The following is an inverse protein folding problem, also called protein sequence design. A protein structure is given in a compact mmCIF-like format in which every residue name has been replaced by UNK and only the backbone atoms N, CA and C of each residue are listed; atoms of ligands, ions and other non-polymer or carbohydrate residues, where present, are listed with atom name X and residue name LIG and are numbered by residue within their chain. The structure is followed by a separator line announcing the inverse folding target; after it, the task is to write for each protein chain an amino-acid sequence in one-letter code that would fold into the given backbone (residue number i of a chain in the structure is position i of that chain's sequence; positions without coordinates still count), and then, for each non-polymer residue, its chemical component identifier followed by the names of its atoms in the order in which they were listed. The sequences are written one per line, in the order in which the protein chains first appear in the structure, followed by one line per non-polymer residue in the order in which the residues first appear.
data_IF_866460423523
#
_entry.id   IF_866460423523
#
_cell.length_a   1.000
_cell.length_b   1.000
_cell.length_c   1.000
_cell.angle_alpha   90.00
_cell.angle_beta   90.00
_cell.angle_gamma   90.00
#
_symmetry.space_group_name_H-M   'P 1'
#
loop_
_entity.id
_entity.type
_entity.pdbx_description
1 polymer ?
#
# COMPACT_ATOMS: atom_id res chain seq x y z
N UNK A 1 -17.60 -4.58 -1.58
CA UNK A 1 -17.05 -6.23 -1.01
C UNK A 1 -16.13 -5.53 0.05
N UNK A 2 -15.54 -6.58 1.06
CA UNK A 2 -14.62 -6.42 2.08
C UNK A 2 -13.19 -7.48 1.57
N UNK A 3 -12.10 -7.08 1.57
CA UNK A 3 -11.13 -7.88 1.40
C UNK A 3 -10.28 -8.27 2.59
N UNK A 4 -9.80 -8.97 2.90
CA UNK A 4 -8.52 -8.98 4.11
C UNK A 4 -7.22 -8.68 3.42
N UNK A 5 -6.34 -8.48 3.91
CA UNK A 5 -4.65 -7.70 2.98
C UNK A 5 -3.69 -8.16 4.82
N UNK A 6 -2.51 -8.76 4.69
CA UNK A 6 -2.00 -8.57 5.37
C UNK A 6 -1.07 -7.54 5.28
N UNK A 7 -1.11 -6.36 6.30
CA UNK A 7 -0.53 -5.10 6.28
C UNK A 7 0.58 -5.27 7.36
N UNK A 8 1.90 -4.51 6.56
CA UNK A 8 2.87 -4.40 7.61
C UNK A 8 2.68 -3.01 8.35
N UNK A 9 2.80 -2.43 9.13
CA UNK A 9 2.79 -1.07 9.74
C UNK A 9 4.02 -0.32 10.19
N UNK A 10 4.94 0.17 9.39
CA UNK A 10 5.98 0.87 8.69
C UNK A 10 6.39 1.80 9.06
N UNK A 11 6.69 2.64 10.32
CA UNK A 11 7.37 3.84 10.40
C UNK A 11 8.78 4.48 9.67
N UNK A 12 9.16 3.47 9.33
CA UNK A 12 10.39 3.66 8.08
C UNK A 12 10.04 3.58 7.00
N UNK A 13 8.67 3.87 6.36
CA UNK A 13 8.21 3.75 5.03
C UNK A 13 7.86 5.24 4.95
N UNK A 14 7.66 6.05 3.55
CA UNK A 14 7.32 7.16 3.37
C UNK A 14 5.91 6.74 2.67
N UNK A 15 4.75 7.34 2.50
CA UNK A 15 3.77 6.98 1.64
C UNK A 15 2.94 5.35 2.57
N UNK A 16 1.58 5.23 1.00
CA UNK A 16 1.05 4.22 1.78
C UNK A 16 1.13 3.18 0.39
N UNK A 17 1.29 1.90 0.46
CA UNK A 17 1.73 0.77 -0.83
C UNK A 17 1.29 -0.37 -0.76
N UNK A 18 0.87 -0.54 -1.60
CA UNK A 18 -0.14 -1.84 -1.63
C UNK A 18 1.01 -2.73 -3.43
N UNK A 19 0.71 -3.72 -2.61
CA UNK A 19 1.31 -5.14 -3.73
C UNK A 19 0.53 -4.96 -5.16
N UNK A 20 1.26 -4.82 -5.99
CA UNK A 20 1.03 -5.51 -7.25
C UNK A 20 -0.20 -6.59 -7.85
N UNK A 21 0.30 -7.55 -6.79
CA UNK A 21 -0.23 -8.92 -6.71
C UNK A 21 -1.86 -8.94 -6.66
N UNK A 22 -1.53 -8.05 -5.24
CA UNK A 22 -2.95 -8.10 -4.13
C UNK A 22 -3.70 -7.53 -4.79
N UNK A 23 -3.38 -6.10 -6.01
CA UNK A 23 -4.30 -5.31 -6.27
C UNK A 23 -4.66 -6.29 -8.11
N UNK A 24 -4.13 -6.84 -8.49
CA UNK A 24 -4.42 -7.58 -9.60
C UNK A 24 -5.21 -8.90 -9.15
N UNK A 25 -4.74 -9.32 -7.87
CA UNK A 25 -5.75 -10.81 -7.86
C UNK A 25 -7.06 -10.17 -6.95
N UNK A 26 -7.16 -9.14 -7.00
CA UNK A 26 -8.54 -8.53 -6.00
C UNK A 26 -9.10 -7.69 -7.30
N UNK A 27 -8.78 -7.51 -8.72
CA UNK A 27 -9.34 -6.65 -9.69
C UNK A 27 -9.44 -4.94 -9.14
N UNK A 28 -8.42 -4.50 -8.67
CA UNK A 28 -8.72 -2.95 -8.02
C UNK A 28 -8.42 -2.15 -9.65
N UNK A 29 -9.28 -1.17 -9.27
CA UNK A 29 -9.28 -0.73 -10.60
C UNK A 29 -8.31 0.58 -9.90
N UNK A 30 -7.04 0.69 -11.13
CA UNK A 30 -5.75 1.79 -10.92
C UNK A 30 -5.90 2.65 -11.99
N UNK A 31 -5.45 3.49 -11.49
CA UNK A 31 -5.51 5.02 -12.06
C UNK A 31 -3.87 5.31 -12.59
N UNK A 32 -3.31 5.45 -13.45
CA UNK A 32 -2.03 5.85 -14.12
C UNK A 32 -1.63 7.06 -13.42
N UNK A 33 0.04 7.43 -12.86
CA UNK A 33 0.48 8.28 -12.27
C UNK A 33 1.17 9.29 -13.49
N UNK A 34 0.45 10.72 -13.66
CA UNK A 34 1.25 11.38 -14.86
C UNK A 34 2.96 11.86 -14.28
N UNK A 35 3.57 11.60 -13.20
CA UNK A 35 4.57 11.17 -13.48
C UNK A 35 5.33 9.61 -12.41
N UNK A 36 5.38 8.73 -13.07
CA UNK A 36 6.05 7.77 -12.19
C UNK A 36 7.51 8.08 -11.86
N UNK A 37 7.77 7.28 -10.65
CA UNK A 37 8.98 7.62 -9.24
C UNK A 37 9.64 6.10 -9.67
N UNK A 38 10.37 6.09 -9.19
CA UNK A 38 11.18 5.34 -8.50
C UNK A 38 10.76 4.99 -7.11
N UNK A 39 10.75 3.90 -6.50
CA UNK A 39 10.85 3.65 -4.69
C UNK A 39 12.48 3.50 -4.76
N UNK A 40 12.69 4.06 -3.50
CA UNK A 40 14.14 3.74 -2.48
C UNK A 40 13.76 3.39 -1.17
N UNK A 41 14.75 2.30 -1.30
CA UNK A 41 14.76 1.77 -0.16
C UNK A 41 16.02 2.33 1.29
N UNK A 42 15.14 2.11 2.25
CA UNK A 42 16.42 3.11 3.50
C UNK A 42 17.65 2.96 3.22
N UNK A 43 18.27 1.80 2.73
CA UNK A 43 19.77 1.93 2.30
C UNK A 43 20.29 2.21 0.72
N UNK A 44 19.29 3.49 0.16
CA UNK A 44 19.92 4.31 -0.74
C UNK A 44 19.76 3.06 -2.03
N UNK A 45 19.73 1.60 -2.10
CA UNK A 45 19.29 0.85 -3.10
C UNK A 45 18.32 1.05 -4.23
N UNK A 46 18.13 0.82 -4.94
CA UNK A 46 16.74 1.17 -6.06
C UNK A 46 16.53 0.16 -5.40
N UNK A 47 14.93 0.33 -4.90
CA UNK A 47 14.06 -1.16 -5.22
C UNK A 47 13.96 -1.79 -6.42
N UNK A 48 14.55 -3.04 -6.64
CA UNK A 48 15.00 -3.83 -7.61
C UNK A 48 13.79 -4.33 -8.15
N UNK A 49 12.25 -4.33 -7.61
CA UNK A 49 11.14 -4.70 -8.11
C UNK A 49 10.23 -3.32 -8.77
N UNK A 50 11.09 -1.98 -8.96
CA UNK A 50 10.90 -0.92 -9.81
C UNK A 50 9.80 0.05 -9.77
N UNK A 51 9.48 1.25 -10.83
CA UNK A 51 8.85 2.24 -10.56
C UNK A 51 7.47 2.00 -10.22
N UNK A 52 6.83 3.29 -9.38
CA UNK A 52 5.41 2.97 -9.17
C UNK A 52 5.00 3.62 -10.15
N UNK A 53 4.26 3.37 -11.10
CA UNK A 53 3.17 4.08 -12.21
C UNK A 53 1.81 3.98 -12.09
N UNK A 54 1.29 3.65 -10.91
CA UNK A 54 -0.50 3.51 -10.57
C UNK A 54 -0.38 3.63 -9.19
N UNK A 55 -1.62 4.25 -9.23
CA UNK A 55 -2.21 3.92 -7.39
C UNK A 55 -3.54 3.73 -7.73
N UNK A 56 -4.09 3.20 -6.26
CA UNK A 56 -5.35 2.77 -6.39
C UNK A 56 -6.11 3.44 -5.30
N UNK A 57 -7.15 3.91 -5.22
CA UNK A 57 -8.00 4.39 -3.85
C UNK A 57 -8.85 4.13 -3.54
N UNK A 58 -8.72 3.37 -1.92
CA UNK A 58 -9.49 2.59 -1.22
C UNK A 58 -9.85 2.91 0.09
N UNK A 59 -11.03 2.51 0.64
CA UNK A 59 -11.72 2.62 1.91
C UNK A 59 -10.88 1.72 3.00
N UNK A 60 -10.20 2.10 3.89
CA UNK A 60 -9.50 1.12 5.01
C UNK A 60 -9.90 1.09 5.82
N UNK A 61 -9.57 -0.15 6.61
CA UNK A 61 -10.69 -0.50 8.37
C UNK A 61 -9.44 -1.43 8.64
N UNK A 62 -9.05 -0.88 9.91
CA UNK A 62 -7.98 -1.00 10.62
C UNK A 62 -8.56 -1.68 12.09
N UNK A 63 -9.38 -2.41 12.34
CA UNK A 63 -9.89 -2.94 14.04
C UNK A 63 -8.91 -3.00 14.80
N UNK A 64 -9.27 -2.83 16.04
CA UNK A 64 -8.82 -2.51 17.44
C UNK A 64 -8.38 -4.52 17.67
N UNK A 65 -7.44 -4.49 18.30
CA UNK A 65 -7.35 -6.17 18.84
C UNK A 65 -8.37 -6.82 18.70
N UNK A 66 -9.55 -6.19 19.68
CA UNK A 66 -10.34 -7.30 20.35
C UNK A 66 -11.81 -7.23 19.25
N UNK A 67 -11.73 -6.18 17.98
CA UNK A 67 -12.42 -6.12 17.12
C UNK A 67 -13.62 -5.53 17.20
N UNK A 68 -14.06 -4.58 18.42
CA UNK A 68 -15.28 -4.36 18.78
C UNK A 68 -15.21 -2.63 18.37
N UNK A 69 -13.95 -2.26 17.50
CA UNK A 69 -13.83 -0.97 17.23
C UNK A 69 -13.03 -0.86 15.61
N UNK A 70 -13.06 0.08 15.17
CA UNK A 70 -12.03 0.14 13.65
C UNK A 70 -12.05 1.56 13.71
N UNK A 71 -10.46 2.10 12.99
CA UNK A 71 -10.22 3.09 12.11
C UNK A 71 -10.73 2.97 10.63
N UNK A 72 -11.29 3.86 10.59
CA UNK A 72 -11.51 4.14 8.32
C UNK A 72 -11.18 5.34 8.44
N UNK A 73 -10.50 4.78 6.90
CA UNK A 73 -10.60 6.48 6.05
C UNK A 73 -9.83 5.90 4.81
N UNK A 74 -10.24 6.93 3.78
CA UNK A 74 -9.96 6.67 2.46
C UNK A 74 -8.45 6.91 1.81
N UNK A 75 -7.58 6.38 1.63
CA UNK A 75 -6.22 6.25 1.51
C UNK A 75 -6.10 5.76 -0.19
N UNK A 76 -4.69 6.96 -0.78
CA UNK A 76 -4.40 5.97 -1.74
C UNK A 76 -2.87 5.69 -2.11
N UNK A 77 -3.56 4.08 -2.59
CA UNK A 77 -1.90 3.16 -2.42
C UNK A 77 -1.64 3.23 -3.65
N UNK A 78 0.32 3.74 -3.51
CA UNK A 78 0.90 3.53 -4.69
C UNK A 78 0.97 1.83 -5.05
N UNK A 79 1.36 1.28 -6.34
CA UNK A 79 1.04 0.21 -6.79
C UNK A 79 2.60 -0.21 -7.13
N UNK A 80 2.99 -1.15 -6.53
CA UNK A 80 4.91 -1.35 -6.62
C UNK A 80 4.61 -2.94 -5.83
N UNK A 81 5.68 -3.58 -6.28
CA UNK A 81 6.18 -4.66 -5.79
C UNK A 81 6.98 -4.50 -3.92
N UNK A 82 6.34 -5.35 -2.81
CA UNK A 82 6.66 -5.07 -1.57
C UNK A 82 7.43 -5.98 -0.93
N UNK A 83 7.43 -7.59 -1.66
CA UNK A 83 7.57 -8.65 -1.35
C UNK A 83 6.61 -9.24 -0.65
N UNK A 84 6.63 -10.26 0.44
CA UNK A 84 5.79 -11.07 1.19
C UNK A 84 4.40 -10.16 1.56
N UNK A 85 4.53 -9.14 1.62
CA UNK A 85 3.18 -8.35 2.49
C UNK A 85 1.81 -7.68 1.21
N UNK A 86 0.96 -7.62 1.87
CA UNK A 86 0.12 -6.79 0.57
C UNK A 86 -0.29 -5.51 0.60
N UNK A 87 0.10 -4.86 1.74
CA UNK A 87 0.64 -3.84 2.49
C UNK A 87 1.29 -2.97 3.07
N UNK A 88 2.01 -1.79 2.67
CA UNK A 88 2.57 -1.34 3.92
C UNK A 88 1.91 -0.05 4.12
N UNK A 89 1.24 0.70 5.20
CA UNK A 89 1.03 1.51 5.95
C UNK A 89 2.60 2.01 6.57
N UNK A 90 2.82 3.26 5.70
CA UNK A 90 3.75 4.43 6.13
C UNK A 90 3.67 5.41 7.31
N UNK A 91 4.47 6.22 7.27
CA UNK A 91 3.93 7.58 7.80
C UNK A 91 2.62 8.26 7.92
N UNK A 92 2.60 8.40 6.30
CA UNK A 92 1.44 8.89 5.89
C UNK A 92 -0.24 8.59 6.42
N UNK A 93 -0.24 7.12 6.89
CA UNK A 93 -0.90 6.47 7.52
C UNK A 93 -0.80 6.89 9.30
N UNK A 94 0.35 6.63 9.57
CA UNK A 94 0.49 7.02 11.00
C UNK A 94 -0.17 8.28 11.90
#
# INVERSE_FOLDING_TARGET
RQIGARALLDSGAEGIIMHSRFAKTHHLTLKPLQHPFPVRNVDGTENIMGWVRHTTTQTVRVYSKNGQSYHEERAEFYITDIGDHDVILGTDWL
#
